data_IF_117418547147
#
_entry.id   IF_117418547147
#
_cell.length_a   1.000
_cell.length_b   1.000
_cell.length_c   1.000
_cell.angle_alpha   90.00
_cell.angle_beta   90.00
_cell.angle_gamma   90.00
#
_symmetry.space_group_name_H-M   'P 1'
#
loop_
_entity.id
_entity.type
_entity.pdbx_description
1 polymer ?
#
# COMPACT_ATOMS: atom_id res chain seq x y z
N UNK A 1 8.73 10.41 -5.55
CA UNK A 1 8.53 10.11 -7.01
C UNK A 1 10.08 10.34 -7.59
N UNK A 2 10.50 9.93 -8.54
CA UNK A 2 12.10 9.45 -9.04
C UNK A 2 12.26 11.05 -9.64
N UNK A 3 13.57 10.93 -10.37
CA UNK A 3 14.30 11.97 -10.45
C UNK A 3 14.36 12.14 -12.64
N UNK A 4 13.74 13.06 -12.76
CA UNK A 4 13.48 13.54 -14.19
C UNK A 4 14.68 12.84 -15.25
N UNK A 5 14.26 12.10 -16.27
CA UNK A 5 15.25 11.66 -17.53
C UNK A 5 14.73 12.59 -18.77
N UNK A 6 15.46 12.56 -19.57
CA UNK A 6 15.54 13.50 -20.97
C UNK A 6 14.24 13.34 -21.66
N UNK A 7 13.38 12.21 -21.23
CA UNK A 7 11.95 12.60 -21.82
C UNK A 7 10.79 12.58 -20.76
N UNK A 8 10.93 13.44 -19.61
CA UNK A 8 10.20 13.84 -19.15
C UNK A 8 9.89 15.27 -19.25
N UNK A 9 8.76 15.70 -19.24
CA UNK A 9 8.08 17.32 -19.61
C UNK A 9 7.29 17.82 -17.97
N UNK A 10 7.60 18.95 -18.38
CA UNK A 10 6.91 19.91 -16.96
C UNK A 10 5.92 21.35 -17.71
N UNK A 11 5.90 21.13 -18.86
CA UNK A 11 4.81 21.68 -19.97
C UNK A 11 6.12 23.01 -20.38
N UNK A 12 6.21 23.98 -20.60
CA UNK A 12 6.87 24.89 -21.26
C UNK A 12 8.22 25.42 -20.17
N UNK A 13 8.35 25.04 -19.25
CA UNK A 13 9.22 25.26 -18.43
C UNK A 13 10.46 24.93 -18.28
N UNK A 14 11.53 25.43 -18.19
CA UNK A 14 12.81 25.11 -18.39
C UNK A 14 13.38 24.18 -17.39
N UNK A 15 13.03 23.76 -16.00
CA UNK A 15 12.97 23.17 -15.70
C UNK A 15 12.15 22.74 -14.71
N UNK A 16 11.93 21.08 -13.97
CA UNK A 16 10.92 20.55 -13.52
C UNK A 16 11.76 20.02 -12.35
N UNK A 17 10.40 20.13 -11.10
CA UNK A 17 10.86 20.01 -9.69
C UNK A 17 12.21 18.64 -9.13
N UNK A 18 11.77 17.04 -10.15
CA UNK A 18 12.10 16.41 -9.76
C UNK A 18 13.78 16.34 -10.56
N UNK A 19 14.22 17.44 -11.42
CA UNK A 19 15.55 17.72 -11.97
C UNK A 19 16.64 18.02 -11.04
N UNK A 20 17.53 18.16 -11.35
CA UNK A 20 18.79 17.95 -10.65
C UNK A 20 18.54 20.14 -10.62
N UNK A 21 18.25 20.80 -11.50
CA UNK A 21 18.37 21.75 -10.91
C UNK A 21 17.25 22.75 -10.63
N UNK A 22 16.48 23.28 -9.68
CA UNK A 22 15.11 23.51 -9.53
C UNK A 22 14.87 25.28 -9.46
N UNK A 23 13.76 25.50 -9.99
CA UNK A 23 13.41 26.95 -9.86
C UNK A 23 12.52 27.36 -9.16
N UNK A 24 11.93 28.38 -8.67
CA UNK A 24 10.41 28.51 -7.98
C UNK A 24 9.07 28.52 -9.05
N UNK A 25 9.25 28.64 -10.52
CA UNK A 25 8.47 28.20 -11.27
C UNK A 25 8.37 26.79 -11.83
N UNK A 26 9.83 26.11 -11.06
CA UNK A 26 9.52 24.78 -11.54
C UNK A 26 8.13 23.92 -11.03
N UNK A 27 7.53 22.88 -12.38
CA UNK A 27 6.34 21.87 -12.15
C UNK A 27 6.96 20.60 -11.89
N UNK A 28 6.13 19.99 -10.97
CA UNK A 28 6.14 18.76 -11.73
C UNK A 28 5.77 17.67 -12.99
N UNK A 29 6.81 16.73 -13.23
CA UNK A 29 6.78 16.74 -14.84
C UNK A 29 5.34 15.33 -15.23
N UNK A 30 5.47 15.14 -16.67
CA UNK A 30 4.66 14.08 -16.36
C UNK A 30 5.55 12.99 -15.93
N UNK A 31 6.59 12.34 -15.88
CA UNK A 31 6.93 11.55 -15.18
C UNK A 31 6.88 11.47 -13.64
N UNK A 32 7.05 12.44 -13.32
CA UNK A 32 6.62 12.15 -11.65
C UNK A 32 5.56 12.09 -11.10
N UNK A 33 4.27 12.84 -11.64
CA UNK A 33 3.30 12.52 -11.85
C UNK A 33 2.94 11.22 -12.30
N UNK A 34 2.78 10.53 -13.35
CA UNK A 34 3.35 9.02 -13.33
C UNK A 34 3.49 7.89 -11.97
N UNK A 35 4.72 8.28 -11.41
CA UNK A 35 5.38 7.83 -11.03
C UNK A 35 4.08 7.56 -9.26
N UNK A 36 4.12 9.22 -9.05
CA UNK A 36 3.27 8.88 -8.18
C UNK A 36 1.63 8.37 -7.89
N UNK A 37 1.38 8.02 -8.74
CA UNK A 37 -0.12 7.18 -9.42
C UNK A 37 0.06 6.01 -9.04
N UNK A 38 1.06 5.58 -9.58
CA UNK A 38 1.69 4.25 -9.37
C UNK A 38 1.99 3.69 -7.61
N UNK A 39 2.50 4.92 -7.15
CA UNK A 39 3.12 4.80 -5.93
C UNK A 39 1.66 4.51 -5.12
N UNK A 40 0.56 5.35 -5.16
CA UNK A 40 -0.86 5.10 -4.66
C UNK A 40 -1.33 4.02 -4.88
N UNK A 41 -1.69 3.52 -6.51
CA UNK A 41 -2.31 2.53 -6.76
C UNK A 41 -1.56 1.40 -6.15
N UNK A 42 -0.19 1.20 -6.40
CA UNK A 42 0.34 -0.18 -5.42
C UNK A 42 0.46 0.22 -3.61
N UNK A 43 -0.72 1.01 -2.76
CA UNK A 43 -0.79 1.22 -1.58
C UNK A 43 0.27 1.39 -1.00
N UNK A 44 1.31 2.03 -1.38
CA UNK A 44 2.46 2.85 -0.56
C UNK A 44 2.29 4.10 0.11
N UNK A 45 1.17 4.51 -0.31
CA UNK A 45 0.62 5.96 -0.01
C UNK A 45 -0.80 6.13 1.17
N UNK A 46 -1.11 4.40 2.10
CA UNK A 46 -2.24 4.40 3.04
C UNK A 46 -2.58 5.21 4.13
N UNK A 47 -1.28 5.53 4.56
CA UNK A 47 -1.48 6.71 5.75
C UNK A 47 -1.44 8.12 4.93
N UNK A 48 -1.60 8.00 3.50
CA UNK A 48 -1.72 9.63 3.28
C UNK A 48 -3.53 9.60 3.28
N UNK A 49 -4.17 9.12 3.56
CA UNK A 49 -5.45 9.08 3.64
C UNK A 49 -6.03 9.74 4.43
N UNK A 50 -5.72 9.52 5.83
CA UNK A 50 -6.06 10.23 6.73
C UNK A 50 -5.92 11.69 6.88
N UNK A 51 -6.84 12.12 6.62
CA UNK A 51 -6.97 13.91 7.18
C UNK A 51 -6.94 14.65 8.23
N UNK A 52 -5.63 14.97 8.83
CA UNK A 52 -5.41 15.83 9.67
C UNK A 52 -6.53 16.82 10.19
N UNK A 53 -7.24 16.37 11.57
CA UNK A 53 -8.08 17.26 12.15
C UNK A 53 -7.80 18.73 12.03
N UNK A 54 -8.34 19.17 11.39
CA UNK A 54 -7.96 21.24 11.40
C UNK A 54 -7.68 21.44 12.69
N UNK A 55 -8.24 21.11 13.76
CA UNK A 55 -8.10 21.92 14.78
C UNK A 55 -6.75 21.62 15.35
N UNK A 56 -6.12 20.30 14.54
CA UNK A 56 -4.41 19.73 15.78
C UNK A 56 -3.20 20.25 14.68
N UNK A 57 -3.84 21.27 13.56
CA UNK A 57 -3.02 22.09 12.65
C UNK A 57 -2.26 23.56 13.02
N UNK A 58 -1.30 23.63 13.38
CA UNK A 58 -0.80 24.43 14.11
C UNK A 58 -0.44 25.80 13.43
N UNK A 59 -0.45 25.56 12.17
CA UNK A 59 -0.42 26.52 11.08
C UNK A 59 -1.85 27.93 11.16
N UNK A 60 -0.98 28.97 10.28
CA UNK A 60 -2.64 30.14 10.37
C UNK A 60 -3.49 29.62 9.33
N UNK A 61 -4.80 29.66 9.80
CA UNK A 61 -5.62 29.42 8.72
C UNK A 61 -5.57 30.45 7.49
N UNK A 62 -5.85 29.96 6.38
CA UNK A 62 -6.08 30.56 5.29
C UNK A 62 -6.50 30.16 4.16
N UNK A 63 -8.11 30.89 4.29
CA UNK A 63 -9.13 30.82 3.52
C UNK A 63 -8.32 31.45 1.95
N UNK A 64 -8.94 29.73 1.09
CA UNK A 64 -8.79 29.82 -0.04
C UNK A 64 -7.55 28.97 -0.59
N UNK A 65 -6.70 28.21 0.20
CA UNK A 65 -5.84 27.35 -0.09
C UNK A 65 -6.45 25.55 -0.34
N UNK A 66 -7.28 25.81 -0.75
CA UNK A 66 -7.73 24.30 -0.62
C UNK A 66 -7.64 23.34 0.64
N UNK A 67 -7.71 23.97 1.46
CA UNK A 67 -7.48 22.97 2.52
C UNK A 67 -8.16 23.51 4.03
N UNK A 68 -9.20 22.64 4.46
CA UNK A 68 -10.07 23.29 5.58
C UNK A 68 -9.24 23.42 6.68
N UNK A 69 -9.13 24.51 7.01
CA UNK A 69 -8.34 25.30 8.31
C UNK A 69 -10.00 25.30 9.40
N UNK A 70 -8.63 25.44 10.17
CA UNK A 70 -9.44 26.30 11.73
C UNK A 70 -10.41 27.03 11.88
N UNK A 71 -12.00 27.04 11.47
CA UNK A 71 -12.89 27.94 11.89
C UNK A 71 -13.23 28.11 10.34
N UNK A 72 -12.90 27.37 9.24
CA UNK A 72 -13.29 27.50 7.77
C UNK A 72 -14.65 26.37 7.74
N UNK A 73 -15.37 26.00 6.93
CA UNK A 73 -16.84 25.43 6.28
C UNK A 73 -16.52 24.56 5.59
N UNK A 74 -15.72 25.08 4.86
CA UNK A 74 -15.05 25.12 2.86
C UNK A 74 -14.16 25.15 2.61
N UNK A 75 -13.38 25.33 1.44
CA UNK A 75 -12.42 26.08 0.81
C UNK A 75 -12.18 24.97 -0.40
N UNK A 76 -12.84 26.28 -1.59
CA UNK A 76 -12.44 25.62 -3.03
C UNK A 76 -11.61 26.38 -3.01
N UNK A 77 -10.95 27.09 -3.10
CA UNK A 77 -9.56 27.44 -3.44
C UNK A 77 -10.04 29.33 -3.89
N UNK A 78 -8.82 29.77 -4.57
CA UNK A 78 -9.15 31.38 -5.20
C UNK A 78 -10.57 31.48 -5.21
N UNK A 79 -10.91 33.05 -5.14
CA UNK A 79 -11.96 33.68 -5.49
C UNK A 79 -12.75 33.70 -6.48
N UNK A 80 -12.24 33.41 -7.66
CA UNK A 80 -12.68 33.23 -9.24
C UNK A 80 -13.24 31.54 -9.22
N UNK A 81 -12.46 30.41 -8.15
CA UNK A 81 -12.83 29.51 -8.22
C UNK A 81 -14.61 29.49 -7.23
N UNK A 82 -13.92 30.09 -6.56
CA UNK A 82 -15.36 29.52 -4.89
C UNK A 82 -16.59 30.50 -5.85
N UNK A 83 -16.44 31.76 -6.65
CA UNK A 83 -17.58 32.23 -7.30
C UNK A 83 -18.17 31.55 -8.44
N UNK A 84 -17.74 30.07 -8.92
CA UNK A 84 -18.23 28.85 -9.72
C UNK A 84 -18.66 28.11 -8.90
N UNK A 85 -18.45 28.05 -7.45
CA UNK A 85 -18.74 26.55 -6.71
C UNK A 85 -20.25 26.68 -6.61
N UNK A 86 -20.89 25.82 -6.20
CA UNK A 86 -22.56 25.90 -5.99
C UNK A 86 -22.54 25.83 -3.96
N UNK A 87 -21.19 25.15 -3.77
CA UNK A 87 -21.46 24.96 -2.69
C UNK A 87 -20.43 25.37 -1.55
N UNK A 88 -19.78 26.34 -1.57
CA UNK A 88 -18.86 27.19 -0.75
C UNK A 88 -18.53 28.71 -1.59
N UNK A 89 -18.99 29.42 -0.45
CA UNK A 89 -18.75 30.45 -0.82
C UNK A 89 -16.84 31.43 -1.07
N UNK A 90 -16.52 32.31 -1.46
CA UNK A 90 -15.22 32.69 -1.37
C UNK A 90 -14.63 33.41 0.39
N UNK A 91 -15.76 33.39 1.04
CA UNK A 91 -15.61 33.36 2.18
C UNK A 91 -15.40 32.42 3.02
N UNK A 92 -15.34 30.89 2.57
CA UNK A 92 -14.49 29.85 2.90
C UNK A 92 -15.51 29.57 3.98
N UNK A 93 -17.23 29.74 3.63
CA UNK A 93 -18.55 29.54 4.21
C UNK A 93 -19.51 28.32 2.73
N UNK A 94 -20.40 27.76 3.61
CA UNK A 94 -21.00 27.15 3.14
C UNK A 94 -22.42 28.20 2.40
N UNK A 95 -22.95 27.44 1.03
CA UNK A 95 -24.02 28.74 0.35
C UNK A 95 -25.15 28.01 1.84
N UNK A 96 -26.43 28.86 1.40
CA UNK A 96 -27.51 28.64 1.76
C UNK A 96 -27.76 27.16 1.48
N UNK A 97 -28.46 26.11 2.57
CA UNK A 97 -28.86 24.90 2.38
C UNK A 97 -27.88 24.10 2.11
N UNK A 98 -26.52 24.68 1.95
CA UNK A 98 -25.65 23.15 1.95
C UNK A 98 -24.91 23.11 3.07
N UNK A 99 -24.65 21.34 3.44
CA UNK A 99 -24.11 20.29 4.18
C UNK A 99 -22.73 20.51 4.33
N UNK A 100 -22.84 20.29 2.67
CA UNK A 100 -20.69 19.71 2.19
C UNK A 100 -20.53 20.57 1.10
N UNK A 101 -19.42 20.63 0.93
CA UNK A 101 -19.00 20.99 -0.69
C UNK A 101 -17.52 20.64 -1.21
N UNK A 102 -17.05 19.35 -0.79
CA UNK A 102 -16.41 18.61 -1.65
C UNK A 102 -16.20 17.10 -0.55
N UNK A 103 -15.87 16.07 -0.92
CA UNK A 103 -15.50 15.01 -0.93
C UNK A 103 -16.28 13.89 -1.22
N UNK A 104 -15.65 13.06 -1.19
CA UNK A 104 -16.47 11.79 -2.15
C UNK A 104 -17.82 11.20 -1.70
N UNK A 105 -18.30 11.69 -0.74
CA UNK A 105 -19.66 11.47 -0.11
C UNK A 105 -20.36 13.11 0.02
N UNK A 106 -19.68 13.81 -0.85
CA UNK A 106 -20.66 14.89 -1.16
C UNK A 106 -20.95 14.80 -2.67
N UNK A 107 -22.70 15.28 -2.83
CA UNK A 107 -23.19 15.06 -4.18
C UNK A 107 -23.98 16.38 -4.16
N UNK A 108 -24.19 17.20 -5.16
CA UNK A 108 -25.03 18.48 -5.03
C UNK A 108 -25.21 19.25 -3.69
N UNK A 109 -24.02 18.95 -3.08
CA UNK A 109 -23.87 20.11 -1.65
C UNK A 109 -24.50 19.43 -0.65
N UNK A 110 -24.91 17.93 -0.55
CA UNK A 110 -25.50 17.35 -0.11
C UNK A 110 -24.90 16.45 0.49
N UNK A 111 -24.99 15.31 1.73
CA UNK A 111 -24.54 13.91 2.01
C UNK A 111 -24.79 13.23 1.03
N UNK A 112 -23.68 12.51 0.35
CA UNK A 112 -24.61 10.94 -0.04
C UNK A 112 -25.20 9.83 0.52
N UNK A 113 -26.14 9.01 0.02
CA UNK A 113 -27.33 8.63 0.70
C UNK A 113 -26.07 7.60 1.47
N UNK A 114 -26.46 6.87 2.86
CA UNK A 114 -26.21 5.69 3.46
C UNK A 114 -25.86 4.52 2.35
N UNK A 115 -24.66 3.84 2.81
CA UNK A 115 -24.39 3.00 1.77
C UNK A 115 -24.02 3.08 0.38
N UNK A 116 -24.17 4.68 0.04
CA UNK A 116 -23.35 4.73 -1.28
C UNK A 116 -21.73 4.36 -1.43
N UNK A 117 -21.10 3.98 -2.24
CA UNK A 117 -19.94 3.46 -2.60
C UNK A 117 -19.15 4.78 -2.41
N UNK A 118 -17.58 4.95 -1.89
CA UNK A 118 -16.79 6.31 -1.97
C UNK A 118 -15.68 5.65 -1.99
N UNK A 119 -15.07 4.63 -1.40
CA UNK A 119 -14.22 3.77 -2.27
C UNK A 119 -14.15 2.75 -2.82
N UNK A 120 -13.77 2.37 -4.13
CA UNK A 120 -13.85 0.65 -4.33
C UNK A 120 -13.09 0.32 -3.44
N UNK A 121 -13.19 -1.11 -3.71
CA UNK A 121 -12.33 -2.28 -3.26
C UNK A 121 -11.31 -2.07 -4.28
N UNK A 122 -9.97 -2.55 -4.33
CA UNK A 122 -9.01 -2.34 -5.14
C UNK A 122 -8.16 -3.76 -5.73
N UNK A 123 -8.29 -4.66 -4.15
CA UNK A 123 -8.45 -5.93 -4.57
C UNK A 123 -8.94 -6.98 -3.39
N UNK A 124 -8.39 -7.91 -3.90
CA UNK A 124 -8.79 -9.13 -3.05
C UNK A 124 -9.02 -9.07 -1.70
N UNK A 125 -8.14 -8.69 -1.46
CA UNK A 125 -7.91 -8.30 0.38
C UNK A 125 -8.29 -7.34 1.20
N UNK A 126 -8.73 -6.42 0.15
CA UNK A 126 -9.56 -4.97 0.43
C UNK A 126 -11.03 -4.90 0.24
N UNK A 127 -11.54 -4.00 1.24
CA UNK A 127 -13.17 -3.90 0.91
C UNK A 127 -13.40 -2.29 0.41
N UNK A 128 -14.62 -2.39 0.14
CA UNK A 128 -15.19 -1.21 -0.09
C UNK A 128 -15.67 -0.44 0.91
N UNK A 129 -15.75 1.02 0.93
CA UNK A 129 -16.39 2.03 1.63
C UNK A 129 -17.45 2.79 1.53
N UNK A 130 -18.37 3.16 2.19
CA UNK A 130 -19.53 3.43 1.91
C UNK A 130 -19.59 4.96 2.95
N UNK A 131 -20.71 5.82 2.36
CA UNK A 131 -20.58 7.08 2.67
C UNK A 131 -21.81 6.51 3.95
N UNK A 132 -21.42 7.30 5.38
CA UNK A 132 -22.52 6.94 6.28
C UNK A 132 -23.83 7.35 6.58
N UNK A 133 -23.91 9.12 5.42
CA UNK A 133 -25.02 10.07 5.06
C UNK A 133 -25.02 11.23 6.16
N UNK A 134 -24.08 11.27 6.88
CA UNK A 134 -23.70 12.39 8.13
C UNK A 134 -22.39 13.00 7.73
N UNK A 135 -21.90 12.54 6.86
CA UNK A 135 -20.07 13.06 6.56
C UNK A 135 -20.25 13.53 4.96
N UNK A 136 -19.37 14.34 4.74
CA UNK A 136 -19.12 14.70 3.03
C UNK A 136 -17.98 13.52 3.25
N UNK A 137 -16.84 13.27 4.27
CA UNK A 137 -16.10 12.29 4.33
C UNK A 137 -16.45 10.69 4.06
N UNK A 138 -15.61 9.96 3.20
CA UNK A 138 -15.74 8.46 3.45
C UNK A 138 -15.30 7.77 4.77
N UNK A 139 -15.69 7.07 5.15
CA UNK A 139 -15.09 6.19 6.25
C UNK A 139 -13.41 5.19 6.59
N UNK A 140 -13.00 5.76 7.17
CA UNK A 140 -11.74 5.00 7.12
C UNK A 140 -11.35 3.88 6.32
N UNK A 141 -10.61 3.56 5.66
CA UNK A 141 -10.12 2.56 4.70
C UNK A 141 -10.09 1.05 5.93
N UNK A 142 -10.89 -0.05 5.41
CA UNK A 142 -10.64 -1.01 6.16
C UNK A 142 -10.11 -2.50 4.85
N UNK A 143 -9.36 -3.27 5.45
CA UNK A 143 -9.30 -4.60 4.62
C UNK A 143 -9.79 -5.92 5.15
N UNK A 144 -9.82 -6.73 4.71
CA UNK A 144 -9.86 -7.99 5.17
C UNK A 144 -9.07 -8.68 6.15
N UNK A 145 -9.97 -9.25 7.13
CA UNK A 145 -9.03 -10.00 8.15
C UNK A 145 -7.77 -10.59 7.51
N UNK A 146 -6.30 -10.14 8.37
CA UNK A 146 -5.82 -10.99 8.89
C UNK A 146 -5.83 -12.54 8.25
N UNK A 147 -4.94 -13.62 7.39
CA UNK A 147 -5.80 -14.91 7.20
C UNK A 147 -6.54 -15.08 6.46
N UNK A 148 -7.09 -14.00 6.02
CA UNK A 148 -8.53 -14.74 4.76
C UNK A 148 -7.65 -14.82 3.80
N UNK A 149 -8.18 -16.15 3.39
CA UNK A 149 -6.95 -16.89 2.19
C UNK A 149 -7.45 -15.48 0.52
N UNK A 150 -6.27 -16.05 -0.76
CA UNK A 150 -6.26 -15.01 -1.48
C UNK A 150 -5.65 -15.68 -2.11
N UNK A 151 -5.79 -15.33 -3.79
CA UNK A 151 -5.66 -16.04 -5.03
C UNK A 151 -5.30 -17.28 -4.80
N UNK A 152 -4.00 -18.37 -5.15
CA UNK A 152 -4.43 -19.55 -5.04
C UNK A 152 -3.59 -20.14 -3.92
N UNK A 153 -2.38 -19.36 -3.59
CA UNK A 153 -1.95 -20.25 -2.19
C UNK A 153 -1.85 -19.26 -1.03
N UNK A 154 -2.23 -17.69 -1.58
CA UNK A 154 -2.25 -16.74 -0.57
C UNK A 154 -2.88 -16.62 0.26
N UNK A 155 -2.32 -15.64 1.22
CA UNK A 155 -2.65 -14.96 2.31
C UNK A 155 -2.98 -13.56 2.49
N UNK A 156 -4.29 -12.93 2.95
CA UNK A 156 -4.27 -11.06 3.22
C UNK A 156 -3.29 -11.34 4.65
N UNK A 157 -2.72 -10.18 4.36
CA UNK A 157 -2.02 -9.97 5.75
C UNK A 157 -1.39 -8.83 5.40
N UNK A 158 -1.80 -7.24 6.00
CA UNK A 158 -1.87 -6.13 6.29
C UNK A 158 -2.87 -5.47 4.79
N UNK A 159 -3.73 -5.55 4.35
CA UNK A 159 -4.75 -5.10 3.61
C UNK A 159 -3.74 -5.53 2.09
N UNK A 160 -2.81 -6.48 2.21
CA UNK A 160 -2.53 -7.21 0.94
C UNK A 160 -2.53 -8.74 0.43
N UNK A 161 -2.74 -9.19 -0.37
CA UNK A 161 -2.30 -10.83 -0.80
C UNK A 161 -1.02 -10.95 -0.89
N UNK A 162 -0.34 -11.58 0.34
CA UNK A 162 1.33 -12.42 0.22
C UNK A 162 0.68 -13.64 -0.40
N UNK A 163 1.41 -13.57 -1.72
CA UNK A 163 1.95 -14.73 -2.04
C UNK A 163 3.53 -14.45 -3.02
N UNK A 164 4.30 -15.97 -3.09
CA UNK A 164 5.85 -16.00 -3.31
C UNK A 164 5.54 -15.83 -5.03
N UNK A 165 4.35 -16.55 -5.61
CA UNK A 165 4.85 -15.68 -6.78
C UNK A 165 4.00 -14.16 -7.52
N UNK A 166 3.77 -14.16 -6.89
CA UNK A 166 3.30 -12.49 -6.87
C UNK A 166 4.10 -11.32 -7.07
N UNK A 167 4.99 -11.74 -5.18
CA UNK A 167 6.20 -11.06 -5.43
C UNK A 167 7.41 -11.36 -6.52
N UNK A 168 7.40 -12.70 -6.98
CA UNK A 168 8.45 -12.94 -8.08
C UNK A 168 8.18 -12.27 -9.23
N UNK A 169 7.01 -12.04 -9.53
CA UNK A 169 6.19 -11.23 -10.66
C UNK A 169 6.43 -9.92 -10.39
N UNK A 170 6.44 -9.13 -9.06
CA UNK A 170 7.15 -8.23 -9.02
C UNK A 170 8.14 -7.35 -9.20
N UNK A 171 8.74 -8.36 -9.08
CA UNK A 171 11.21 -8.57 -8.55
C UNK A 171 11.55 -8.64 -9.99
N UNK A 172 10.86 -9.63 -10.66
CA UNK A 172 11.44 -10.06 -12.05
C UNK A 172 10.72 -10.40 -13.07
N UNK A 173 9.60 -9.98 -13.39
CA UNK A 173 8.40 -10.07 -14.16
C UNK A 173 7.42 -10.85 -14.49
N UNK A 174 6.37 -10.75 -15.00
CA UNK A 174 5.57 -11.82 -15.48
C UNK A 174 5.58 -13.34 -15.53
N UNK A 175 6.84 -13.69 -16.20
CA UNK A 175 7.24 -15.23 -16.08
C UNK A 175 7.85 -15.87 -15.17
N UNK A 176 8.35 -14.60 -14.04
CA UNK A 176 8.93 -15.58 -12.66
C UNK A 176 7.70 -15.47 -11.95
N UNK A 177 8.38 -16.92 -10.98
CA UNK A 177 7.48 -17.85 -10.13
C UNK A 177 8.49 -17.82 -9.07
N UNK A 178 7.70 -18.07 -7.83
CA UNK A 178 8.37 -18.71 -6.60
C UNK A 178 9.82 -20.02 -6.88
N UNK A 179 10.39 -20.03 -6.36
CA UNK A 179 11.45 -21.15 -6.60
C UNK A 179 11.02 -21.98 -5.48
N UNK A 180 11.73 -23.53 -5.78
CA UNK A 180 11.43 -24.61 -5.32
C UNK A 180 12.23 -24.66 -4.22
N UNK A 181 11.53 -25.40 -2.91
CA UNK A 181 12.59 -25.47 -1.38
C UNK A 181 13.67 -26.14 -1.33
N UNK A 182 14.22 -26.09 -2.76
CA UNK A 182 15.93 -26.74 -2.86
C UNK A 182 16.40 -25.30 -3.11
N UNK A 183 15.97 -24.16 -3.89
CA UNK A 183 16.85 -22.92 -4.12
C UNK A 183 16.76 -22.22 -2.90
N UNK A 184 15.77 -22.16 -2.28
CA UNK A 184 15.47 -21.60 -1.14
C UNK A 184 16.52 -22.32 -0.07
N UNK A 185 16.65 -22.84 0.36
CA UNK A 185 17.90 -23.99 1.09
C UNK A 185 18.86 -23.45 0.93
N UNK A 186 19.37 -23.75 -0.52
CA UNK A 186 20.64 -23.02 -1.00
C UNK A 186 20.97 -21.67 -1.43
N UNK A 187 19.83 -21.09 -1.29
CA UNK A 187 20.58 -19.52 -1.13
C UNK A 187 20.31 -18.95 0.24
N UNK A 188 19.25 -19.32 1.04
CA UNK A 188 18.73 -18.64 2.19
C UNK A 188 19.92 -18.90 3.13
N UNK A 189 20.09 -20.28 3.38
CA UNK A 189 21.65 -20.88 4.32
C UNK A 189 23.08 -20.43 3.89
N UNK A 190 22.86 -19.76 3.14
CA UNK A 190 24.61 -19.03 3.04
C UNK A 190 24.37 -17.70 3.91
N UNK A 191 23.62 -17.00 3.69
CA UNK A 191 23.82 -16.05 5.18
C UNK A 191 24.82 -15.11 4.34
N UNK A 192 23.96 -14.41 3.50
CA UNK A 192 24.69 -13.40 2.55
C UNK A 192 24.03 -12.33 2.18
N UNK A 193 24.34 -11.81 1.63
CA UNK A 193 23.57 -10.42 0.39
C UNK A 193 22.32 -10.72 -0.46
N UNK A 194 22.14 -11.91 -0.82
CA UNK A 194 21.16 -12.32 -1.40
C UNK A 194 20.63 -13.25 -0.99
N UNK A 195 21.06 -14.38 0.39
CA UNK A 195 20.34 -15.29 0.86
C UNK A 195 20.38 -15.29 2.47
N UNK A 196 19.48 -14.67 2.82
CA UNK A 196 19.73 -14.35 4.40
C UNK A 196 18.40 -14.53 5.47
N UNK A 197 18.22 -14.38 6.59
CA UNK A 197 17.46 -14.16 7.38
C UNK A 197 17.13 -13.15 8.45
N UNK A 198 17.73 -11.96 7.23
CA UNK A 198 18.13 -10.72 7.96
C UNK A 198 19.30 -10.55 8.55
N UNK A 199 20.02 -9.59 9.04
CA UNK A 199 21.04 -9.22 9.20
C UNK A 199 21.37 -8.14 10.70
N UNK A 200 22.29 -8.59 11.59
CA UNK A 200 23.19 -7.53 12.53
C UNK A 200 24.14 -6.70 11.97
N UNK A 201 23.89 -5.59 12.92
CA UNK A 201 25.07 -4.44 12.51
C UNK A 201 26.17 -4.81 13.49
N UNK A 202 27.30 -5.11 13.17
CA UNK A 202 28.51 -5.27 14.24
C UNK A 202 29.47 -4.12 14.04
N UNK A 203 29.49 -2.93 14.81
CA UNK A 203 30.31 -1.84 14.12
C UNK A 203 29.31 -0.73 12.73
N UNK A 204 30.41 -0.73 12.03
CA UNK A 204 29.76 -0.81 10.60
C UNK A 204 29.96 -1.54 9.99
N UNK A 205 30.04 -2.77 10.04
CA UNK A 205 29.55 -3.83 9.35
C UNK A 205 28.35 -4.71 9.44
N UNK A 206 27.65 -5.06 8.03
CA UNK A 206 26.22 -5.14 8.06
C UNK A 206 26.90 -6.71 7.82
N UNK A 207 26.41 -8.12 9.08
CA UNK A 207 26.60 -9.06 8.85
C UNK A 207 25.21 -9.65 9.02
N UNK A 208 25.09 -10.94 7.89
CA UNK A 208 23.89 -11.71 7.45
C UNK A 208 23.87 -13.04 8.02
N UNK A 209 22.66 -13.11 8.55
CA UNK A 209 22.45 -13.75 9.25
C UNK A 209 21.66 -15.11 8.47
N UNK A 210 22.44 -16.52 8.60
CA UNK A 210 21.95 -17.74 8.00
C UNK A 210 20.68 -18.08 8.09
N UNK A 211 19.74 -19.03 7.33
CA UNK A 211 18.78 -19.14 8.19
C UNK A 211 18.80 -20.84 8.31
N UNK A 212 17.91 -21.04 9.20
CA UNK A 212 17.46 -21.99 9.42
C UNK A 212 16.86 -22.70 8.73
N UNK A 213 16.69 -24.19 8.42
CA UNK A 213 16.20 -24.58 7.58
C UNK A 213 14.42 -24.79 7.53
N UNK A 214 14.15 -24.36 8.35
CA UNK A 214 12.77 -24.32 8.99
C UNK A 214 12.02 -22.78 8.24
N UNK A 215 13.03 -21.54 8.35
CA UNK A 215 13.22 -20.44 8.10
C UNK A 215 13.28 -20.24 6.24
N UNK A 216 13.73 -21.37 6.10
CA UNK A 216 14.75 -20.39 4.64
C UNK A 216 13.85 -19.77 3.77
N UNK A 217 12.30 -20.42 3.66
CA UNK A 217 11.33 -19.53 2.86
C UNK A 217 11.10 -18.20 3.23
N UNK A 218 11.34 -17.63 4.51
CA UNK A 218 10.95 -16.53 5.17
C UNK A 218 12.20 -15.57 4.83
N UNK A 219 13.26 -16.18 4.38
CA UNK A 219 14.49 -15.19 4.42
C UNK A 219 14.12 -14.17 2.80
N UNK A 220 15.20 -14.09 2.35
CA UNK A 220 14.88 -13.45 0.74
C UNK A 220 14.45 -14.12 -0.43
N UNK A 221 13.40 -13.57 -0.72
CA UNK A 221 12.78 -14.06 -1.85
C UNK A 221 13.90 -14.86 -3.49
N UNK A 222 13.26 -16.23 -3.31
CA UNK A 222 13.68 -17.03 -4.63
C UNK A 222 13.10 -17.28 -5.94
N UNK A 223 13.53 -16.75 -6.70
CA UNK A 223 12.67 -17.02 -8.15
C UNK A 223 13.35 -17.88 -9.27
N UNK A 224 12.71 -18.39 -9.89
CA UNK A 224 12.95 -19.47 -11.34
C UNK A 224 12.11 -18.76 -12.23
N UNK A 225 12.00 -19.40 -13.25
CA UNK A 225 12.22 -18.73 -14.83
C UNK A 225 11.79 -17.27 -15.28
N UNK A 226 12.74 -16.69 -14.53
CA UNK A 226 13.66 -15.23 -15.13
C UNK A 226 13.63 -15.40 -16.35
N UNK A 227 13.16 -14.60 -17.47
CA UNK A 227 13.37 -14.49 -19.02
C UNK A 227 14.08 -13.26 -19.14
N UNK A 228 14.14 -12.10 -18.75
CA UNK A 228 14.43 -11.02 -18.71
C UNK A 228 14.92 -10.10 -17.47
N UNK A 229 15.66 -9.62 -17.02
CA UNK A 229 16.20 -8.79 -15.85
C UNK A 229 15.35 -7.63 -16.30
N UNK A 230 14.28 -7.25 -15.29
CA UNK A 230 13.85 -6.07 -15.61
C UNK A 230 14.61 -5.24 -15.35
N UNK A 231 13.98 -3.78 -15.45
CA UNK A 231 14.47 -2.22 -15.90
C UNK A 231 14.64 -1.75 -14.46
N UNK A 232 16.21 -2.02 -13.56
CA UNK A 232 17.00 -1.47 -12.45
C UNK A 232 16.84 0.06 -11.87
N UNK A 233 16.32 0.18 -10.91
CA UNK A 233 16.78 1.29 -9.96
C UNK A 233 18.52 1.38 -9.48
N UNK A 234 18.66 2.78 -9.45
CA UNK A 234 20.02 2.05 -9.43
C UNK A 234 20.17 2.02 -7.72
N UNK A 235 21.54 1.19 -7.59
CA UNK A 235 21.36 0.24 -6.27
C UNK A 235 20.70 -1.28 -6.28
N UNK A 236 20.06 -1.56 -7.42
CA UNK A 236 19.53 -3.00 -7.24
C UNK A 236 20.30 -3.85 -7.42
N UNK A 237 20.82 -4.99 -7.24
CA UNK A 237 21.57 -5.92 -7.69
C UNK A 237 21.29 -7.32 -7.78
N UNK A 238 20.72 -7.77 -8.90
CA UNK A 238 20.31 -9.38 -9.09
C UNK A 238 21.22 -10.44 -9.06
N UNK A 239 21.17 -11.71 -8.91
CA UNK A 239 22.12 -12.38 -8.94
C UNK A 239 21.43 -14.14 -9.87
N UNK A 240 22.19 -14.59 -10.18
CA UNK A 240 21.96 -16.00 -10.96
C UNK A 240 22.72 -17.11 -10.56
N UNK A 241 22.17 -18.17 -9.76
CA UNK A 241 22.96 -19.33 -9.07
C UNK A 241 22.69 -20.04 -9.82
N UNK A 242 22.98 -21.40 -10.34
CA UNK A 242 22.77 -22.88 -11.32
C UNK A 242 22.69 -23.45 -9.78
N UNK A 243 21.73 -24.06 -9.66
CA UNK A 243 21.81 -25.42 -8.40
C UNK A 243 21.05 -26.18 -9.35
N UNK A 244 21.85 -27.57 -9.32
CA UNK A 244 20.62 -28.94 -9.55
C UNK A 244 20.27 -28.60 -11.68
N UNK A 245 19.20 -28.59 -11.72
CA UNK A 245 19.03 -28.49 -13.22
C UNK A 245 18.22 -27.07 -13.75
N UNK A 246 18.05 -26.34 -12.50
CA UNK A 246 17.56 -25.22 -12.33
C UNK A 246 18.30 -23.96 -12.03
N UNK A 247 18.03 -22.55 -12.19
CA UNK A 247 18.27 -21.11 -11.90
C UNK A 247 17.54 -20.74 -10.86
N UNK A 248 18.63 -20.32 -9.92
CA UNK A 248 17.99 -19.69 -9.00
C UNK A 248 18.12 -18.04 -8.62
N UNK A 249 17.42 -17.48 -8.45
CA UNK A 249 17.10 -15.78 -9.05
C UNK A 249 17.13 -15.21 -7.44
N UNK A 250 17.73 -14.42 -6.85
CA UNK A 250 17.81 -13.60 -6.01
C UNK A 250 18.24 -12.10 -6.00
N UNK A 251 17.74 -11.39 -5.35
CA UNK A 251 17.59 -9.65 -5.72
C UNK A 251 17.95 -8.91 -4.31
N UNK A 252 19.29 -8.14 -4.33
CA UNK A 252 19.04 -7.32 -3.40
C UNK A 252 18.70 -6.21 -3.62
N UNK A 253 17.99 -5.53 -3.27
CA UNK A 253 16.51 -4.45 -3.94
C UNK A 253 16.70 -2.84 -3.04
N UNK A 254 18.30 -2.48 -2.75
CA UNK A 254 18.17 -1.54 -1.61
C UNK A 254 17.85 -0.14 -2.22
N UNK A 255 16.71 0.20 -1.44
CA UNK A 255 16.34 1.74 -1.94
C UNK A 255 16.88 2.54 -0.83
N UNK A 256 16.56 3.02 0.14
CA UNK A 256 16.71 3.92 0.98
C UNK A 256 16.81 3.37 2.47
N UNK A 257 17.48 3.96 3.48
CA UNK A 257 17.43 3.54 5.08
C UNK A 257 16.23 3.76 5.37
N UNK A 258 15.87 2.59 6.15
CA UNK A 258 14.25 2.76 6.76
C UNK A 258 13.60 1.97 5.58
N UNK A 259 13.86 2.08 4.12
CA UNK A 259 12.59 0.77 3.27
C UNK A 259 13.33 0.01 4.10
N UNK A 260 11.81 -0.92 3.63
CA UNK A 260 12.14 -2.43 3.81
C UNK A 260 12.64 -2.90 2.14
N UNK A 261 13.46 -4.04 2.43
CA UNK A 261 14.14 -4.46 1.33
C UNK A 261 12.83 -5.65 0.70
N UNK A 262 12.62 -4.93 -0.42
CA UNK A 262 11.60 -5.70 -1.01
C UNK A 262 11.71 -7.20 -1.36
N UNK A 263 13.20 -7.93 -1.41
CA UNK A 263 13.38 -8.94 -2.18
C UNK A 263 13.84 -9.59 -0.79
N UNK A 264 12.83 -9.19 0.25
CA UNK A 264 12.66 -10.31 1.83
C UNK A 264 11.29 -10.75 1.67
N UNK A 265 11.27 -11.91 2.12
CA UNK A 265 9.80 -12.28 2.35
C UNK A 265 8.72 -11.95 3.06
N UNK A 266 7.68 -11.06 2.21
CA UNK A 266 6.86 -10.44 3.14
C UNK A 266 6.08 -10.96 4.29
N UNK A 267 6.07 -10.32 4.88
CA UNK A 267 5.37 -11.13 6.17
C UNK A 267 3.63 -11.32 5.92
N UNK A 268 3.46 -12.34 6.74
CA UNK A 268 2.24 -12.84 6.56
C UNK A 268 1.92 -14.00 5.10
N UNK A 269 2.98 -14.23 4.39
CA UNK A 269 3.52 -15.20 3.40
C UNK A 269 3.25 -16.56 4.12
N UNK A 270 3.06 -17.34 3.32
CA UNK A 270 3.13 -19.50 3.48
C UNK A 270 3.84 -19.50 3.51
N UNK A 271 4.38 -20.10 4.59
CA UNK A 271 6.28 -20.60 4.55
C UNK A 271 5.56 -22.52 4.66
N UNK A 272 4.74 -22.29 5.44
CA UNK A 272 4.63 -24.09 5.20
C UNK A 272 3.13 -24.59 6.12
N UNK A 273 2.29 -25.63 5.51
CA UNK A 273 1.17 -25.63 6.33
C UNK A 273 1.24 -25.28 7.51
N UNK A 274 -0.76 -24.27 7.88
CA UNK A 274 -0.77 -23.57 8.93
C UNK A 274 0.35 -22.68 9.81
N UNK A 275 1.38 -22.09 8.82
CA UNK A 275 2.32 -21.51 8.95
C UNK A 275 2.57 -19.88 8.44
N UNK A 276 2.95 -19.35 8.99
CA UNK A 276 3.57 -17.77 7.87
C UNK A 276 4.62 -17.12 8.77
N UNK A 277 5.16 -16.46 7.81
CA UNK A 277 6.59 -15.76 7.63
C UNK A 277 6.24 -14.68 8.74
N UNK A 278 6.97 -14.24 9.90
CA UNK A 278 7.06 -13.50 10.49
C UNK A 278 8.49 -13.01 10.61
N UNK A 279 8.72 -11.48 10.51
CA UNK A 279 10.16 -11.03 10.80
C UNK A 279 11.42 -12.22 10.27
N UNK A 280 11.31 -12.73 9.50
CA UNK A 280 11.80 -13.61 8.89
C UNK A 280 11.98 -15.46 10.10
N UNK A 281 10.85 -15.59 10.49
CA UNK A 281 10.60 -16.39 11.04
C UNK A 281 9.60 -17.39 10.59
N UNK A 282 9.91 -18.50 10.25
CA UNK A 282 8.18 -19.49 9.86
C UNK A 282 7.81 -19.96 11.28
N UNK A 283 6.26 -19.29 11.51
CA UNK A 283 5.50 -19.82 12.62
C UNK A 283 4.59 -20.19 12.41
N UNK A 284 3.84 -20.98 13.16
CA UNK A 284 2.50 -20.97 13.38
C UNK A 284 1.69 -19.57 13.96
N UNK A 285 1.37 -18.65 12.60
CA UNK A 285 0.00 -17.74 13.35
C UNK A 285 -0.31 -18.13 14.99
N UNK A 286 -0.20 -17.44 15.96
CA UNK A 286 -0.31 -17.86 17.04
C UNK A 286 -1.73 -16.96 17.16
N UNK A 287 -2.39 -17.10 18.25
CA UNK A 287 -3.57 -16.22 18.57
C UNK A 287 -3.41 -14.76 18.93
N UNK A 288 -2.39 -13.99 18.15
CA UNK A 288 -2.08 -12.97 18.44
C UNK A 288 -2.00 -12.48 16.78
N UNK A 289 -1.52 -13.36 15.49
CA UNK A 289 -1.65 -12.91 13.94
C UNK A 289 -3.00 -13.43 13.98
N UNK A 290 -3.97 -14.20 14.33
CA UNK A 290 -5.44 -14.24 13.90
C UNK A 290 -5.84 -14.66 15.29
N UNK A 291 -7.13 -13.52 15.67
CA UNK A 291 -7.72 -14.11 16.85
C UNK A 291 -9.26 -13.01 16.23
N UNK A 292 -10.11 -14.13 16.04
CA UNK A 292 -11.91 -14.21 16.42
C UNK A 292 -12.95 -13.52 16.18
N UNK A 293 -12.89 -13.56 14.63
CA UNK A 293 -13.85 -13.03 13.68
C UNK A 293 -13.88 -14.39 12.38
N UNK A 294 -15.03 -15.17 12.67
CA UNK A 294 -15.02 -16.58 12.20
C UNK A 294 -16.27 -15.76 11.66
N UNK A 295 -15.97 -15.66 9.86
CA UNK A 295 -17.06 -14.97 8.86
C UNK A 295 -18.87 -15.97 9.31
N UNK A 296 -18.35 -17.43 9.51
CA UNK A 296 -19.41 -18.10 9.52
C UNK A 296 -20.29 -17.58 11.19
N UNK A 297 -19.48 -17.35 11.85
CA UNK A 297 -20.62 -17.42 13.32
C UNK A 297 -20.30 -16.03 13.74
N UNK A 298 -19.57 -15.32 13.35
CA UNK A 298 -19.73 -13.86 13.63
C UNK A 298 -20.55 -13.22 12.73
N UNK A 299 -20.46 -13.49 11.34
CA UNK A 299 -20.96 -12.58 10.14
C UNK A 299 -22.31 -13.23 9.77
N UNK A 300 -22.53 -14.48 10.29
CA UNK A 300 -23.72 -15.59 9.85
C UNK A 300 -23.62 -16.28 8.30
N UNK A 301 -22.02 -15.93 7.88
CA UNK A 301 -21.81 -16.39 6.31
C UNK A 301 -22.69 -14.97 5.53
N UNK A 302 -22.81 -13.88 6.12
CA UNK A 302 -23.45 -12.69 5.36
C UNK A 302 -22.70 -11.39 5.21
N UNK A 303 -21.37 -12.08 5.33
CA UNK A 303 -20.41 -10.95 5.13
C UNK A 303 -18.93 -11.63 5.64
N UNK A 304 -17.79 -10.84 5.48
CA UNK A 304 -16.38 -10.96 6.23
C UNK A 304 -15.94 -10.08 7.32
N UNK A 305 -14.75 -10.93 8.03
CA UNK A 305 -14.69 -9.76 8.96
C UNK A 305 -13.17 -9.01 8.18
N UNK A 306 -13.12 -7.87 9.22
CA UNK A 306 -12.40 -6.92 8.78
C UNK A 306 -11.14 -6.82 9.52
N UNK A 307 -10.22 -6.30 9.42
CA UNK A 307 -8.97 -6.04 10.06
C UNK A 307 -9.23 -5.22 11.61
N UNK A 308 -10.70 -4.66 11.60
CA UNK A 308 -10.99 -3.84 13.02
C UNK A 308 -12.05 -4.80 14.14
N UNK A 309 -11.41 -6.67 13.20
CA UNK A 309 -12.93 -7.30 13.93
C UNK A 309 -14.65 -7.07 13.74
N UNK A 310 -15.08 -6.04 13.04
CA UNK A 310 -15.91 -6.40 12.43
C UNK A 310 -16.83 -6.73 11.19
N UNK A 311 -17.86 -7.36 11.04
CA UNK A 311 -18.11 -7.92 9.84
C UNK A 311 -18.71 -6.65 8.95
N UNK A 312 -17.91 -6.67 7.74
CA UNK A 312 -18.22 -6.39 6.74
C UNK A 312 -19.40 -6.87 5.86
N UNK A 313 -20.82 -6.30 6.18
CA UNK A 313 -21.95 -7.14 5.63
C UNK A 313 -22.00 -7.47 4.04
N UNK A 314 -22.58 -8.28 3.72
CA UNK A 314 -23.14 -8.38 2.11
C UNK A 314 -24.20 -7.15 2.13
N UNK A 315 -24.63 -6.73 0.37
CA UNK A 315 -25.54 -6.21 0.40
C UNK A 315 -27.11 -6.46 0.98
N UNK A 316 -27.63 -5.74 1.19
CA UNK A 316 -29.12 -6.40 2.04
C UNK A 316 -29.19 -6.91 3.70
N UNK A 317 -27.83 -6.98 3.76
CA UNK A 317 -27.66 -7.56 5.61
C UNK A 317 -26.69 -6.50 6.46
N UNK A 318 -27.48 -6.50 7.54
CA UNK A 318 -26.91 -5.31 8.75
C UNK A 318 -26.31 -6.22 9.61
N UNK A 319 -25.26 -5.84 10.43
CA UNK A 319 -25.15 -5.73 11.90
C UNK A 319 -26.12 -5.99 12.98
N UNK A 320 -26.54 -6.85 13.64
CA UNK A 320 -26.94 -7.78 14.29
C UNK A 320 -27.41 -7.04 15.89
N UNK A 321 -26.49 -5.95 15.76
CA UNK A 321 -26.52 -5.09 17.05
C UNK A 321 -26.97 -3.44 16.10
N UNK A 322 -27.79 -3.15 15.34
CA UNK A 322 -28.40 -2.19 14.89
C UNK A 322 -29.25 -1.88 15.54
#
# INVERSE_FOLDING_TARGET
>A
MMHDHSGCRCGEQSSCIMNEAVTRESRYSNCSIDNYYEFIRTRRGTCLYNKPDPSRIMRKSVCGNRVLDRGEECDCGSVETCSKDPCCLPTCRMTRGSVCAFGPCCEGCQFRLRGSVCRPSKDECDLPEYCNGTSMWCQPDVYKQDGTPCAREGICYGGHCQDLNKQCVEIFGKEAISARDSCYRFMNSKGDRFGNCGSVFTGLHKNFLSCADHNVKCGKVVCEKVLNIPHSKNHHTFIQVRYDKTWCWGADLFEEVGVPDRARVSNGTRCAPNKVCINSVCSSPGNFLWPQCNPTINCHRRGVCNNLRHCHCDSGYAPPNL
#
